data_IF_799339909568
#
_entry.id   IF_799339909568
#
_cell.length_a   1.000
_cell.length_b   1.000
_cell.length_c   1.000
_cell.angle_alpha   90.00
_cell.angle_beta   90.00
_cell.angle_gamma   90.00
#
_symmetry.space_group_name_H-M   'P 1'
#
loop_
_entity.id
_entity.type
_entity.pdbx_description
1 polymer ?
#
# COMPACT_ATOMS: atom_id res chain seq x y z
N UNK A 1 -42.19 -29.22 34.03
CA UNK A 1 -42.98 -28.47 33.15
C UNK A 1 -42.35 -26.84 33.43
N UNK A 2 -41.86 -26.51 34.55
CA UNK A 2 -41.15 -24.90 34.37
C UNK A 2 -39.65 -24.92 33.16
N UNK A 3 -38.88 -26.01 33.22
CA UNK A 3 -37.61 -26.26 32.25
C UNK A 3 -37.89 -25.92 30.85
N UNK A 4 -39.25 -26.46 30.23
CA UNK A 4 -39.26 -26.72 29.19
C UNK A 4 -39.74 -24.82 28.49
N UNK A 5 -40.99 -24.88 29.72
CA UNK A 5 -41.34 -23.07 29.11
C UNK A 5 -40.12 -22.34 29.05
N UNK A 6 -39.13 -22.31 30.06
CA UNK A 6 -37.93 -21.71 29.69
C UNK A 6 -36.79 -21.71 28.50
N UNK A 7 -36.98 -22.81 28.21
CA UNK A 7 -36.04 -23.28 26.74
C UNK A 7 -36.85 -23.06 25.76
N UNK A 8 -38.16 -22.90 25.31
CA UNK A 8 -39.16 -22.48 24.29
C UNK A 8 -38.89 -20.49 24.05
N UNK A 9 -38.86 -19.99 25.59
CA UNK A 9 -38.61 -19.16 25.66
C UNK A 9 -37.47 -18.11 25.26
N UNK A 10 -36.35 -19.13 25.38
CA UNK A 10 -35.09 -19.02 24.79
C UNK A 10 -34.71 -19.12 23.25
N UNK A 11 -35.92 -19.91 22.95
CA UNK A 11 -35.65 -20.25 21.41
C UNK A 11 -36.42 -19.10 20.96
N UNK A 12 -37.83 -18.43 21.38
CA UNK A 12 -38.16 -17.62 20.36
C UNK A 12 -37.48 -16.02 20.97
N UNK A 13 -36.60 -15.77 21.88
CA UNK A 13 -35.76 -15.03 21.74
C UNK A 13 -34.48 -14.98 20.51
N UNK A 14 -33.87 -16.06 20.31
CA UNK A 14 -33.02 -16.56 19.69
C UNK A 14 -33.69 -16.13 18.11
N UNK A 15 -34.63 -16.62 17.86
CA UNK A 15 -35.57 -16.26 16.60
C UNK A 15 -36.02 -15.08 16.42
N UNK A 16 -36.44 -14.60 17.17
CA UNK A 16 -36.95 -12.69 17.23
C UNK A 16 -35.54 -12.03 17.19
N UNK A 17 -34.46 -12.15 17.64
CA UNK A 17 -33.06 -11.29 17.58
C UNK A 17 -32.35 -12.01 16.38
N UNK A 18 -32.52 -13.06 16.07
CA UNK A 18 -32.52 -13.29 14.38
C UNK A 18 -33.04 -12.57 13.01
N UNK A 19 -34.57 -12.48 13.59
CA UNK A 19 -35.08 -12.14 12.90
C UNK A 19 -34.56 -10.43 12.08
N UNK A 20 -34.78 -9.60 13.79
CA UNK A 20 -34.60 -8.01 13.78
C UNK A 20 -33.28 -7.69 13.46
N UNK A 21 -32.11 -8.98 13.10
CA UNK A 21 -31.02 -8.18 13.09
C UNK A 21 -31.26 -8.59 11.12
N UNK A 22 -31.94 -9.95 10.52
CA UNK A 22 -31.85 -9.86 9.25
C UNK A 22 -32.94 -8.88 8.42
N UNK A 23 -34.13 -8.17 9.18
CA UNK A 23 -34.81 -6.97 8.86
C UNK A 23 -34.21 -5.54 9.06
N UNK A 24 -32.63 -5.41 9.62
CA UNK A 24 -31.97 -4.37 9.52
C UNK A 24 -31.00 -4.34 8.45
N UNK A 25 -30.90 -5.60 7.80
CA UNK A 25 -29.62 -6.36 6.82
C UNK A 25 -30.55 -5.58 5.33
N UNK A 26 -30.88 -5.84 5.45
CA UNK A 26 -32.17 -5.78 4.21
C UNK A 26 -31.82 -4.33 3.62
N UNK A 27 -31.46 -3.19 4.38
CA UNK A 27 -31.42 -1.84 4.16
C UNK A 27 -30.57 -1.48 4.04
N UNK A 28 -29.00 -2.31 4.36
CA UNK A 28 -27.72 -1.96 4.32
C UNK A 28 -27.68 -2.05 2.93
N UNK A 29 -26.42 -0.75 2.72
CA UNK A 29 -25.41 -1.12 1.40
C UNK A 29 -24.19 -1.61 1.11
N UNK A 30 -24.42 -2.47 0.77
CA UNK A 30 -23.58 -3.49 1.26
C UNK A 30 -21.78 -3.27 0.20
N UNK A 31 -22.25 -2.44 -0.58
CA UNK A 31 -20.97 -2.18 -1.22
C UNK A 31 -20.60 -0.94 -1.49
N UNK A 32 -19.19 -0.73 -1.78
CA UNK A 32 -18.72 1.66 -1.75
C UNK A 32 -17.66 1.27 -3.10
N UNK A 33 -18.03 1.41 -4.17
CA UNK A 33 -17.07 1.26 -5.52
C UNK A 33 -17.27 -0.03 -5.84
N UNK A 34 -15.69 -1.03 -5.68
CA UNK A 34 -15.67 -2.15 -6.07
C UNK A 34 -15.38 -2.78 -4.68
N UNK A 35 -15.77 -2.63 -3.73
CA UNK A 35 -15.36 -2.97 -2.07
C UNK A 35 -16.99 -3.46 -1.77
N UNK A 36 -17.04 -4.79 -1.60
CA UNK A 36 -17.90 -5.67 -0.86
C UNK A 36 -17.92 -5.30 0.69
N UNK A 37 -18.97 -4.92 1.26
CA UNK A 37 -18.86 -4.06 2.61
C UNK A 37 -19.96 -5.49 3.59
N UNK A 38 -19.03 -6.21 4.72
CA UNK A 38 -20.24 -7.02 4.98
C UNK A 38 -19.93 -6.72 6.63
N UNK A 39 -20.89 -7.02 7.38
CA UNK A 39 -21.17 -6.91 8.88
C UNK A 39 -20.19 -7.71 9.53
N UNK A 40 -19.00 -7.16 10.31
CA UNK A 40 -19.71 -5.70 11.10
C UNK A 40 -19.35 -4.51 10.41
N UNK A 41 -18.88 -4.64 9.72
CA UNK A 41 -18.52 -3.23 8.64
C UNK A 41 -20.08 -2.86 8.07
N UNK A 42 -20.13 -1.31 7.90
CA UNK A 42 -21.56 -0.98 7.28
C UNK A 42 -21.15 0.37 6.84
N UNK A 43 -21.41 1.04 5.78
CA UNK A 43 -22.14 2.33 5.44
C UNK A 43 -22.92 3.35 5.82
N UNK A 44 -24.18 2.15 5.84
CA UNK A 44 -25.74 3.22 6.62
C UNK A 44 -25.34 3.02 8.25
N UNK A 45 -26.62 4.42 8.56
CA UNK A 45 -26.90 4.43 9.87
C UNK A 45 -27.70 2.62 10.05
N UNK A 46 -27.24 2.42 11.65
CA UNK A 46 -27.49 0.88 11.81
C UNK A 46 -26.75 -0.13 11.01
N UNK A 47 -26.31 -0.43 10.05
CA UNK A 47 -26.05 -1.55 9.53
C UNK A 47 -23.85 -1.61 9.67
N UNK A 48 -23.62 -1.24 10.54
CA UNK A 48 -22.54 -1.00 11.14
C UNK A 48 -22.22 -1.86 12.66
N UNK A 49 -21.30 -2.77 13.40
CA UNK A 49 -21.90 -2.89 14.77
C UNK A 49 -21.41 -1.82 15.98
N UNK A 50 -20.82 -0.37 15.53
CA UNK A 50 -20.49 0.36 15.80
C UNK A 50 -19.42 1.48 15.11
N UNK A 51 -19.69 2.97 15.45
CA UNK A 51 -18.87 3.47 14.77
C UNK A 51 -17.34 3.87 14.31
N UNK A 52 -17.24 2.74 15.08
CA UNK A 52 -15.60 1.82 14.81
C UNK A 52 -15.46 1.04 13.46
N UNK A 53 -16.64 0.74 13.13
CA UNK A 53 -16.66 -0.31 11.85
C UNK A 53 -17.36 0.24 11.03
N UNK A 54 -17.94 1.74 11.34
CA UNK A 54 -18.77 2.52 9.96
C UNK A 54 -17.33 2.90 8.55
N UNK A 55 -17.95 2.42 7.86
CA UNK A 55 -17.04 2.93 6.41
C UNK A 55 -18.06 3.99 6.15
N UNK A 56 -17.11 5.15 5.66
CA UNK A 56 -17.75 6.41 4.90
C UNK A 56 -17.40 6.16 3.60
N UNK A 57 -18.10 5.69 2.85
CA UNK A 57 -17.98 5.80 1.42
C UNK A 57 -18.31 7.02 0.88
N UNK A 58 -17.36 7.78 0.09
CA UNK A 58 -17.71 9.44 -0.43
C UNK A 58 -18.53 9.08 -2.05
N UNK A 59 -19.34 9.61 -2.03
CA UNK A 59 -20.50 8.89 -2.76
C UNK A 59 -20.08 9.61 -4.18
N UNK A 60 -19.83 10.29 -4.32
CA UNK A 60 -18.84 11.17 -5.56
C UNK A 60 -17.37 10.06 -6.70
N UNK A 61 -16.51 9.84 -5.18
CA UNK A 61 -15.34 8.93 -5.87
C UNK A 61 -15.77 7.16 -5.51
N UNK A 62 -16.40 7.18 -5.00
CA UNK A 62 -17.14 5.66 -4.78
C UNK A 62 -15.77 5.18 -4.31
N UNK A 63 -15.09 5.65 -3.17
CA UNK A 63 -14.33 5.56 -2.47
C UNK A 63 -14.44 5.36 -0.74
N UNK A 64 -13.98 3.64 -0.49
CA UNK A 64 -14.37 3.38 0.69
C UNK A 64 -13.15 3.91 2.03
N UNK A 65 -13.85 4.52 2.77
CA UNK A 65 -12.49 5.04 4.23
C UNK A 65 -12.70 4.70 5.97
N UNK A 66 -12.57 3.66 6.19
CA UNK A 66 -12.10 3.81 7.36
C UNK A 66 -12.16 4.73 8.17
N UNK A 67 -12.85 5.38 9.01
CA UNK A 67 -12.14 6.71 10.03
C UNK A 67 -11.83 5.90 10.98
N UNK A 68 -10.45 6.72 10.96
CA UNK A 68 -9.09 6.27 12.44
C UNK A 68 -8.79 7.26 13.16
N UNK A 69 -8.73 7.09 14.62
CA UNK A 69 -7.97 8.35 14.99
C UNK A 69 -6.81 8.90 15.07
N UNK A 70 -6.52 10.32 15.12
CA UNK A 70 -4.92 10.74 15.32
C UNK A 70 -4.65 10.79 16.57
N UNK A 71 -3.55 10.55 16.75
CA UNK A 71 -3.08 10.66 18.41
C UNK A 71 -1.98 11.68 18.01
N UNK A 72 -1.68 12.49 18.69
CA UNK A 72 0.11 13.85 19.06
C UNK A 72 -0.20 13.89 20.55
N UNK A 73 0.96 13.13 21.01
CA UNK A 73 1.72 13.42 22.22
C UNK A 73 0.54 12.78 23.52
N UNK A 74 0.06 11.63 22.93
CA UNK A 74 -1.58 11.08 23.35
C UNK A 74 -2.37 11.81 23.71
N UNK A 75 -2.82 13.36 22.98
CA UNK A 75 -4.11 13.59 22.44
C UNK A 75 -4.87 13.04 21.31
N UNK A 76 -5.70 13.30 21.12
CA UNK A 76 -6.53 13.09 19.96
C UNK A 76 -6.85 14.41 19.04
N UNK A 77 -5.96 14.36 18.19
CA UNK A 77 -5.54 15.68 17.65
C UNK A 77 -6.91 16.01 16.02
N UNK A 78 -6.77 14.88 15.55
CA UNK A 78 -7.82 14.86 14.32
C UNK A 78 -8.47 13.42 13.63
N UNK A 79 -9.53 13.74 13.45
CA UNK A 79 -10.35 12.15 12.90
C UNK A 79 -8.85 11.74 11.56
N UNK A 80 -8.76 10.88 11.38
CA UNK A 80 -8.01 10.47 10.08
C UNK A 80 -8.75 9.39 9.26
N UNK A 81 -8.55 9.57 8.12
CA UNK A 81 -9.50 8.66 6.81
C UNK A 81 -8.74 7.85 5.91
N UNK A 82 -8.59 6.52 6.05
CA UNK A 82 -7.43 4.96 5.37
C UNK A 82 -8.31 5.13 4.72
N UNK A 83 -8.38 4.68 3.03
CA UNK A 83 -8.78 4.14 2.18
C UNK A 83 -9.11 2.51 2.51
N UNK A 84 -9.79 2.12 2.59
CA UNK A 84 -9.72 0.72 2.36
C UNK A 84 -9.94 0.33 1.03
N UNK A 85 -9.28 -0.89 1.22
CA UNK A 85 -8.99 -1.60 -0.33
C UNK A 85 -9.87 -2.77 -0.64
N UNK A 86 -10.26 -3.37 0.77
CA UNK A 86 -10.54 -5.14 0.73
C UNK A 86 -11.62 -5.09 1.91
N UNK A 87 -12.38 -6.02 2.17
CA UNK A 87 -12.86 -6.27 3.34
C UNK A 87 -13.16 -7.84 3.14
N UNK A 88 -12.15 -9.04 3.79
CA UNK A 88 -12.34 -10.19 3.76
C UNK A 88 -13.08 -10.75 4.89
N UNK A 89 -14.07 -11.73 3.77
CA UNK A 89 -15.47 -12.35 5.09
C UNK A 89 -14.30 -12.90 6.26
N UNK A 90 -12.98 -13.48 6.17
CA UNK A 90 -12.14 -13.98 7.09
C UNK A 90 -11.24 -12.93 8.21
N UNK A 91 -12.25 -11.79 8.19
CA UNK A 91 -12.27 -10.52 9.09
C UNK A 91 -10.83 -9.55 9.31
N UNK A 92 -10.48 -10.44 8.09
CA UNK A 92 -9.35 -9.22 7.42
C UNK A 92 -9.18 -7.66 6.90
N UNK A 93 -9.01 -6.41 7.32
CA UNK A 93 -9.23 -5.21 6.80
C UNK A 93 -8.18 -4.79 5.93
N UNK A 94 -8.27 -4.91 4.44
CA UNK A 94 -7.06 -3.91 3.87
C UNK A 94 -6.66 -2.62 3.71
N UNK A 95 -5.95 -1.67 3.97
CA UNK A 95 -6.24 -0.48 3.91
C UNK A 95 -5.23 -0.36 2.81
N UNK A 96 -5.20 1.06 2.57
CA UNK A 96 -4.16 1.99 1.76
C UNK A 96 -3.36 2.70 2.80
N UNK A 97 -2.34 1.99 3.33
CA UNK A 97 -1.61 3.17 4.13
C UNK A 97 -0.27 3.66 3.65
N UNK A 98 0.02 5.40 3.99
CA UNK A 98 1.31 6.04 2.91
C UNK A 98 2.34 5.36 3.68
N UNK A 99 3.18 5.41 2.69
CA UNK A 99 4.68 4.83 2.68
C UNK A 99 5.25 5.86 3.55
N UNK A 100 6.53 5.57 4.36
CA UNK A 100 7.24 6.56 5.21
C UNK A 100 8.69 6.79 4.62
N UNK A 101 9.15 7.73 4.13
CA UNK A 101 10.13 8.20 3.74
C UNK A 101 11.34 8.91 4.46
N UNK A 102 12.74 9.21 4.29
CA UNK A 102 13.73 10.53 4.15
C UNK A 102 14.36 10.16 3.20
N UNK A 103 14.58 11.67 2.61
CA UNK A 103 15.57 11.95 1.78
C UNK A 103 16.61 12.61 1.97
N UNK A 104 17.76 12.22 2.23
CA UNK A 104 19.29 13.11 2.46
C UNK A 104 20.11 13.93 1.03
N UNK A 105 20.64 14.84 1.98
CA UNK A 105 21.94 15.46 0.96
C UNK A 105 23.07 14.75 1.36
N UNK A 106 24.03 15.17 0.38
CA UNK A 106 25.65 14.72 0.46
C UNK A 106 26.34 14.47 1.96
N UNK A 107 25.78 15.75 3.14
CA UNK A 107 26.01 15.30 4.21
C UNK A 107 25.07 15.11 5.34
N UNK A 108 24.25 14.73 5.06
CA UNK A 108 23.58 13.10 5.54
C UNK A 108 21.98 14.00 5.80
N UNK A 109 21.95 15.29 5.72
CA UNK A 109 20.76 16.39 6.37
C UNK A 109 19.30 15.87 5.36
N UNK A 110 18.63 15.59 6.50
CA UNK A 110 17.12 15.31 6.00
C UNK A 110 16.92 16.65 4.65
N UNK A 111 16.68 16.50 3.49
CA UNK A 111 15.97 17.49 2.62
C UNK A 111 14.52 17.07 2.98
N UNK A 112 14.05 15.92 2.99
CA UNK A 112 12.33 15.97 3.00
C UNK A 112 12.22 14.59 3.47
N UNK A 113 10.92 14.60 4.18
CA UNK A 113 10.68 13.31 5.54
C UNK A 113 9.16 13.04 5.16
N UNK A 114 8.86 11.96 5.32
CA UNK A 114 7.45 11.75 5.47
C UNK A 114 7.11 10.27 6.83
N UNK A 115 6.60 11.00 7.66
CA UNK A 115 6.66 10.06 9.11
C UNK A 115 4.78 9.88 9.24
N UNK A 116 4.34 8.99 8.18
CA UNK A 116 3.03 8.59 8.91
C UNK A 116 2.36 8.11 9.88
N UNK A 117 1.29 8.23 10.66
CA UNK A 117 0.95 6.98 11.96
C UNK A 117 -0.51 6.85 11.69
N UNK A 118 -0.93 5.86 12.47
CA UNK A 118 -1.75 5.17 12.54
C UNK A 118 -2.58 4.69 13.79
N UNK A 119 -3.75 4.86 13.83
CA UNK A 119 -4.31 4.42 15.03
C UNK A 119 -5.20 3.40 14.91
N UNK A 120 -5.76 2.31 14.87
CA UNK A 120 -6.89 1.96 14.24
C UNK A 120 -7.78 1.50 15.54
N UNK A 121 -6.93 1.97 16.99
CA UNK A 121 -8.04 1.39 18.00
C UNK A 121 -8.32 0.09 18.13
N UNK A 122 -9.11 -0.90 17.52
CA UNK A 122 -10.29 -1.88 17.49
C UNK A 122 -9.91 -3.00 16.22
N UNK A 123 -8.48 -2.67 15.91
CA UNK A 123 -8.08 -3.54 14.63
C UNK A 123 -6.32 -3.72 15.06
N UNK A 124 -6.18 -4.57 15.11
CA UNK A 124 -4.53 -4.95 15.40
C UNK A 124 -4.14 -5.30 13.76
N UNK A 125 -2.81 -5.11 13.82
CA UNK A 125 -2.03 -4.81 12.79
C UNK A 125 -1.66 -6.49 12.03
N UNK A 126 -2.09 -7.32 11.01
CA UNK A 126 -1.91 -8.67 11.33
C UNK A 126 -0.65 -8.88 11.17
N UNK A 127 0.05 -9.56 12.20
CA UNK A 127 1.60 -10.00 11.70
C UNK A 127 1.56 -11.08 11.06
N UNK A 128 0.90 -11.56 10.30
CA UNK A 128 0.86 -13.30 9.26
C UNK A 128 0.43 -12.15 7.66
N UNK A 129 -0.29 -11.23 7.76
CA UNK A 129 -0.17 -10.74 6.22
C UNK A 129 0.37 -9.29 6.32
N UNK A 130 1.04 -8.88 7.32
CA UNK A 130 1.93 -7.59 7.18
C UNK A 130 3.16 -7.58 7.56
N UNK A 131 4.75 -6.85 6.99
CA UNK A 131 5.99 -7.13 7.86
C UNK A 131 6.11 -5.96 7.96
N UNK A 132 6.99 -5.26 8.63
CA UNK A 132 7.86 -3.77 8.57
C UNK A 132 9.01 -4.10 8.05
N UNK A 133 9.14 -3.47 7.07
CA UNK A 133 10.40 -3.41 5.75
C UNK A 133 11.09 -1.57 5.90
N UNK A 134 12.18 -1.64 5.96
CA UNK A 134 12.88 -0.51 5.94
C UNK A 134 13.41 -0.55 4.11
N UNK A 135 13.47 -0.28 3.17
CA UNK A 135 14.47 -0.28 2.46
C UNK A 135 15.13 1.32 2.17
N UNK A 136 16.49 0.82 2.04
CA UNK A 136 17.74 1.72 1.82
C UNK A 136 19.18 1.75 2.23
N UNK A 137 19.74 2.50 1.95
CA UNK A 137 21.34 2.57 2.37
C UNK A 137 22.04 3.15 3.57
N UNK A 138 22.28 2.64 4.58
CA UNK A 138 22.89 3.33 5.85
C UNK A 138 21.55 4.22 6.75
N UNK A 139 20.39 3.24 6.39
CA UNK A 139 18.77 3.73 7.12
C UNK A 139 18.95 2.90 8.36
N UNK A 140 18.32 3.50 9.61
CA UNK A 140 17.65 2.90 10.49
C UNK A 140 16.30 3.20 10.48
N UNK A 141 15.25 1.95 9.49
CA UNK A 141 13.68 2.34 9.80
C UNK A 141 13.13 1.65 11.40
N UNK A 142 12.67 2.88 11.66
CA UNK A 142 11.52 2.93 12.84
C UNK A 142 9.97 2.27 12.83
N UNK A 143 9.16 1.55 13.34
CA UNK A 143 7.49 1.50 13.87
C UNK A 143 7.69 1.47 15.24
N UNK A 144 6.71 2.46 15.78
CA UNK A 144 6.67 2.94 17.12
C UNK A 144 5.48 2.58 17.41
N UNK A 145 4.94 1.95 18.61
CA UNK A 145 3.61 2.28 19.54
C UNK A 145 4.05 2.21 21.15
N UNK A 146 4.24 3.81 21.51
CA UNK A 146 4.22 4.31 22.67
C UNK A 146 3.78 3.25 24.25
N UNK A 147 4.77 2.36 24.74
CA UNK A 147 6.56 3.12 24.54
C UNK A 147 7.71 1.90 24.14
N UNK A 148 6.54 0.88 23.03
CA UNK A 148 7.43 -0.21 22.32
C UNK A 148 8.07 0.66 21.23
N UNK A 149 9.04 0.16 20.92
CA UNK A 149 9.72 0.80 19.76
C UNK A 149 10.57 -0.37 18.71
N UNK A 150 10.42 -1.05 18.08
CA UNK A 150 11.38 -1.45 17.20
C UNK A 150 11.78 -0.94 16.16
N UNK A 151 13.08 -1.22 15.56
CA UNK A 151 13.77 -0.66 14.59
C UNK A 151 14.74 -1.79 13.78
N UNK A 152 14.58 -1.25 12.68
CA UNK A 152 15.91 -2.45 11.73
C UNK A 152 16.74 -1.49 10.88
N UNK A 153 18.08 -1.71 10.81
CA UNK A 153 19.22 -1.08 9.76
C UNK A 153 19.02 -2.20 8.79
N UNK A 154 19.93 -1.08 7.56
CA UNK A 154 20.04 -1.67 6.28
C UNK A 154 21.20 -0.77 5.58
N UNK A 155 22.80 -1.38 5.60
CA UNK A 155 24.13 -0.86 5.15
C UNK A 155 23.71 -1.48 3.87
N UNK A 156 24.96 -1.05 3.15
CA UNK A 156 25.00 -1.18 1.49
C UNK A 156 26.69 -0.83 1.32
N UNK A 157 27.56 -2.11 2.48
CA UNK A 157 28.81 -2.49 2.01
C UNK A 157 28.77 -3.54 1.20
N UNK A 158 29.99 -3.77 0.22
CA UNK A 158 30.28 -3.90 -1.04
C UNK A 158 30.02 -5.20 -1.59
N UNK A 159 29.29 -6.26 -0.77
CA UNK A 159 28.34 -7.37 -1.07
C UNK A 159 27.12 -6.80 -1.39
N UNK A 160 27.15 -6.01 -2.48
CA UNK A 160 25.55 -5.99 -3.48
C UNK A 160 24.04 -6.65 -2.67
N UNK A 161 22.82 -6.38 -3.02
CA UNK A 161 22.22 -7.03 -2.70
C UNK A 161 21.96 -8.37 -3.06
N UNK A 162 21.96 -9.30 -1.96
CA UNK A 162 21.41 -11.28 -2.39
C UNK A 162 20.41 -10.76 -2.56
N UNK A 163 20.12 -11.66 -4.25
CA UNK A 163 18.63 -11.79 -4.32
C UNK A 163 17.92 -12.87 -3.93
N UNK A 164 16.79 -12.23 -3.10
CA UNK A 164 15.88 -12.86 -2.62
C UNK A 164 15.73 -12.91 -1.01
N UNK A 165 16.73 -12.19 -0.57
CA UNK A 165 17.22 -11.96 0.94
C UNK A 165 17.31 -10.98 1.52
N UNK A 166 16.25 -10.28 2.30
CA UNK A 166 16.00 -8.70 3.23
C UNK A 166 17.14 -9.13 4.47
N UNK A 167 18.08 -8.94 4.35
CA UNK A 167 18.95 -8.75 5.23
C UNK A 167 20.04 -7.94 5.59
N UNK A 168 19.71 -6.44 6.25
CA UNK A 168 20.51 -6.01 6.74
C UNK A 168 21.08 -5.33 5.27
N UNK A 169 21.25 -5.75 3.83
CA UNK A 169 21.84 -5.26 3.17
C UNK A 169 20.99 -4.40 1.83
N UNK A 170 20.98 -3.15 1.75
CA UNK A 170 20.01 -2.25 1.03
C UNK A 170 18.56 -2.41 1.45
N UNK A 171 17.79 -3.29 2.20
CA UNK A 171 16.69 -3.75 2.57
C UNK A 171 16.88 -4.26 3.99
N UNK A 172 15.64 -4.12 5.43
CA UNK A 172 15.59 -4.83 6.36
C UNK A 172 14.24 -5.01 6.43
N UNK A 173 13.65 -5.98 7.52
CA UNK A 173 12.76 -6.70 8.09
C UNK A 173 12.48 -6.88 9.30
N UNK A 174 11.62 -6.60 9.94
CA UNK A 174 10.90 -7.32 11.37
C UNK A 174 9.52 -7.78 11.21
N UNK A 175 9.46 -9.71 11.94
CA UNK A 175 7.76 -9.05 12.31
C UNK A 175 7.31 -8.16 13.35
N UNK A 176 5.64 -7.88 12.70
CA UNK A 176 4.97 -6.84 13.37
C UNK A 176 4.40 -7.82 14.70
N UNK A 177 4.57 -6.89 16.00
CA UNK A 177 4.18 -7.63 17.24
C UNK A 177 2.54 -8.04 17.20
N UNK A 178 1.99 -8.96 17.60
CA UNK A 178 1.03 -9.38 17.57
C UNK A 178 0.44 -8.38 18.92
N UNK A 179 -1.03 -7.87 18.55
CA UNK A 179 -1.36 -6.90 19.39
C UNK A 179 -1.67 -5.43 18.92
N UNK A 180 -0.45 -5.09 18.23
CA UNK A 180 -0.39 -3.74 17.73
C UNK A 180 -1.35 -3.12 16.84
N UNK A 181 -1.89 -1.83 17.54
CA UNK A 181 -2.70 -1.25 16.91
C UNK A 181 -2.94 0.51 16.23
N UNK A 182 -1.20 0.63 16.84
CA UNK A 182 -0.46 2.14 16.66
C UNK A 182 0.78 1.61 16.37
N UNK A 183 1.03 2.63 15.25
CA UNK A 183 2.28 2.80 14.62
C UNK A 183 2.31 4.00 13.83
N UNK A 184 3.53 4.62 14.83
CA UNK A 184 4.18 5.96 13.69
C UNK A 184 5.48 4.81 13.32
N UNK A 185 5.82 5.36 11.90
CA UNK A 185 6.82 4.97 10.70
C UNK A 185 7.58 6.18 10.42
N UNK A 186 9.15 6.05 10.89
CA UNK A 186 9.68 7.07 10.68
C UNK A 186 11.58 6.66 10.09
N UNK A 187 12.21 6.90 9.08
CA UNK A 187 13.39 6.95 8.45
C UNK A 187 14.82 7.30 9.25
N UNK A 188 15.38 7.14 9.48
CA UNK A 188 16.66 7.96 9.81
C UNK A 188 18.57 7.32 9.22
N UNK A 189 18.76 8.67 8.98
CA UNK A 189 20.17 8.07 8.46
C UNK A 189 20.79 7.12 9.59
N UNK A 190 21.49 6.34 9.34
CA UNK A 190 22.67 5.19 10.29
C UNK A 190 23.66 6.35 10.57
N UNK A 191 24.32 6.39 11.67
CA UNK A 191 25.52 7.22 11.58
C UNK A 191 26.89 7.43 10.68
N UNK A 192 26.61 6.44 9.75
CA UNK A 192 27.60 6.16 8.85
C UNK A 192 27.10 6.51 7.47
N UNK A 193 26.45 7.04 7.01
CA UNK A 193 25.72 7.71 5.97
C UNK A 193 26.66 8.51 4.83
N UNK A 194 27.83 9.06 5.33
CA UNK A 194 28.75 9.23 4.21
C UNK A 194 28.80 8.56 2.96
N UNK A 195 28.96 7.28 3.07
CA UNK A 195 29.33 6.30 1.97
C UNK A 195 28.34 6.01 1.01
N UNK A 196 26.76 6.40 0.73
CA UNK A 196 25.57 6.26 0.16
C UNK A 196 25.49 6.42 -1.10
N UNK A 197 26.30 8.22 -0.85
CA UNK A 197 26.47 8.94 -2.25
C UNK A 197 27.05 8.08 -3.30
N UNK A 198 28.24 7.17 -3.13
CA UNK A 198 28.74 6.52 -4.09
C UNK A 198 27.76 5.54 -4.38
N UNK A 199 27.16 4.64 -3.79
CA UNK A 199 26.21 3.56 -4.01
C UNK A 199 25.16 4.04 -4.57
N UNK A 200 24.81 5.14 -4.70
CA UNK A 200 23.07 5.66 -5.83
C UNK A 200 23.86 6.26 -7.14
N UNK A 201 25.33 6.17 -7.25
CA UNK A 201 25.99 6.49 -8.27
C UNK A 201 26.38 4.85 -8.73
N UNK A 202 26.47 4.36 -8.28
CA UNK A 202 26.64 2.42 -8.86
C UNK A 202 25.14 2.03 -8.88
N UNK A 203 24.07 2.20 -8.37
CA UNK A 203 22.76 1.72 -8.82
C UNK A 203 22.33 2.34 -10.16
N UNK A 204 23.06 3.27 -10.75
CA UNK A 204 22.59 4.25 -11.70
C UNK A 204 24.19 4.24 -12.89
N UNK A 205 24.18 3.56 -13.63
CA UNK A 205 25.19 2.95 -14.59
C UNK A 205 25.72 4.92 -15.47
N UNK A 206 26.20 5.26 -14.98
CA UNK A 206 26.15 6.85 -16.25
C UNK A 206 27.66 7.69 -15.91
N UNK A 207 28.99 7.15 -15.55
CA UNK A 207 29.75 7.41 -16.64
C UNK A 207 31.20 6.93 -16.41
N UNK A 208 31.60 6.68 -18.06
CA UNK A 208 33.14 6.45 -17.87
C UNK A 208 34.22 5.99 -16.85
N UNK A 209 34.41 4.08 -17.34
CA UNK A 209 35.63 4.28 -17.79
C UNK A 209 35.57 3.02 -18.34
N UNK A 210 36.27 2.43 -19.86
CA UNK A 210 36.54 1.11 -20.41
C UNK A 210 36.87 0.11 -19.63
N UNK A 211 36.62 -0.56 -18.99
CA UNK A 211 36.95 -1.97 -18.90
C UNK A 211 35.89 -3.50 -18.11
N UNK A 212 35.88 -4.79 -18.77
CA UNK A 212 34.86 -5.46 -18.47
C UNK A 212 33.83 -5.76 -18.38
N UNK A 213 32.93 -5.55 -19.39
CA UNK A 213 32.04 -6.47 -19.78
C UNK A 213 32.40 -7.95 -18.53
N UNK A 214 30.81 -8.56 -17.68
CA UNK A 214 30.97 -9.77 -17.17
C UNK A 214 30.79 -9.72 -15.81
N UNK A 215 29.61 -9.93 -14.76
CA UNK A 215 29.19 -9.97 -13.08
C UNK A 215 28.13 -9.02 -12.88
N UNK A 216 26.94 -8.65 -13.37
CA UNK A 216 25.67 -8.69 -12.65
C UNK A 216 25.12 -9.96 -13.59
N UNK A 217 24.08 -10.30 -12.56
CA UNK A 217 22.63 -11.25 -13.06
C UNK A 217 21.90 -10.11 -13.96
N UNK A 218 21.99 -9.94 -15.04
CA UNK A 218 20.83 -9.64 -15.96
C UNK A 218 19.39 -9.91 -15.57
N UNK A 219 18.94 -10.84 -14.59
CA UNK A 219 17.65 -11.03 -14.33
C UNK A 219 16.68 -10.41 -13.65
N UNK A 220 17.24 -9.28 -13.01
CA UNK A 220 16.33 -8.29 -11.98
C UNK A 220 15.75 -6.99 -13.11
N UNK A 221 16.26 -6.62 -14.37
CA UNK A 221 15.59 -5.98 -15.52
C UNK A 221 14.64 -6.45 -16.07
N UNK A 222 15.29 -7.21 -16.41
CA UNK A 222 14.76 -8.18 -17.37
C UNK A 222 12.97 -8.88 -17.78
N UNK A 223 12.54 -8.42 -17.07
CA UNK A 223 10.69 -8.58 -16.50
C UNK A 223 10.37 -7.24 -15.97
N UNK A 224 10.37 -6.06 -15.94
CA UNK A 224 9.72 -4.57 -16.09
C UNK A 224 9.89 -3.73 -17.31
N UNK A 225 11.22 -4.52 -18.07
CA UNK A 225 11.56 -3.35 -19.66
C UNK A 225 10.31 -3.83 -20.55
N UNK A 226 9.91 -5.33 -20.71
CA UNK A 226 8.65 -5.60 -21.42
C UNK A 226 7.11 -5.18 -20.88
N UNK A 227 7.06 -5.18 -19.55
CA UNK A 227 6.06 -4.44 -19.41
C UNK A 227 5.75 -3.37 -19.31
N UNK A 228 6.55 -2.04 -19.12
CA UNK A 228 7.00 -0.85 -19.54
C UNK A 228 6.71 -0.57 -20.87
N UNK A 229 7.59 -1.27 -21.64
CA UNK A 229 7.60 -1.15 -23.19
C UNK A 229 6.07 -0.94 -23.90
N UNK A 230 5.34 -2.06 -23.75
CA UNK A 230 3.82 -2.76 -23.90
C UNK A 230 2.99 -1.79 -23.96
N UNK A 231 3.20 -1.45 -22.24
CA UNK A 231 2.32 -0.21 -22.16
C UNK A 231 2.51 1.70 -22.52
N UNK A 232 3.84 1.54 -22.87
CA UNK A 232 4.23 2.65 -23.40
C UNK A 232 3.65 2.64 -24.86
N UNK A 233 3.91 1.82 -25.55
CA UNK A 233 3.65 1.83 -27.20
C UNK A 233 1.85 1.61 -27.03
N UNK A 234 1.29 1.22 -25.83
CA UNK A 234 0.10 1.35 -26.25
C UNK A 234 -0.86 2.64 -26.11
N UNK A 235 -0.10 3.03 -24.91
CA UNK A 235 -1.28 4.57 -24.75
C UNK A 235 0.20 5.75 -24.99
N UNK A 236 0.59 5.22 -26.36
CA UNK A 236 1.57 6.40 -27.52
C UNK A 236 2.36 7.49 -26.52
N UNK A 237 3.07 6.95 -25.09
CA UNK A 237 3.93 7.62 -24.69
C UNK A 237 5.74 7.76 -25.06
N UNK A 238 5.47 7.76 -26.66
CA UNK A 238 6.63 7.96 -27.56
C UNK A 238 7.96 8.05 -27.00
N UNK A 239 7.63 9.51 -26.16
CA UNK A 239 8.57 10.33 -26.00
C UNK A 239 8.90 10.63 -24.11
N UNK A 240 8.89 9.47 -23.70
CA UNK A 240 9.26 9.01 -22.53
C UNK A 240 10.29 7.72 -22.34
N UNK A 241 11.27 8.21 -21.40
CA UNK A 241 12.12 7.92 -21.40
C UNK A 241 11.86 6.10 -20.59
N UNK A 242 12.52 5.36 -21.50
CA UNK A 242 12.56 3.50 -21.39
C UNK A 242 13.09 3.05 -20.20
N UNK A 243 13.96 3.59 -19.51
CA UNK A 243 14.84 3.65 -18.10
C UNK A 243 13.60 3.98 -16.51
N UNK A 244 13.31 3.30 -15.80
CA UNK A 244 12.70 3.64 -14.37
C UNK A 244 13.13 5.50 -14.32
N UNK A 245 15.26 5.05 -13.85
CA UNK A 245 15.54 6.12 -13.32
C UNK A 245 15.23 7.93 -13.97
N UNK A 246 15.20 7.12 -15.53
CA UNK A 246 14.85 8.85 -16.33
C UNK A 246 13.29 9.53 -15.95
N UNK A 247 12.28 8.05 -16.73
CA UNK A 247 10.80 8.43 -16.01
C UNK A 247 10.90 9.20 -14.17
N UNK A 248 11.60 8.38 -13.57
CA UNK A 248 11.46 9.13 -11.86
C UNK A 248 12.04 10.59 -12.26
N UNK A 249 12.64 10.98 -12.98
CA UNK A 249 13.63 12.29 -12.88
C UNK A 249 12.76 13.09 -13.73
N UNK A 250 12.11 12.83 -14.60
CA UNK A 250 11.04 13.77 -15.39
C UNK A 250 9.65 14.08 -14.64
N UNK A 251 9.22 13.11 -13.41
CA UNK A 251 8.03 13.34 -12.97
C UNK A 251 8.60 14.34 -11.72
N UNK A 252 9.73 14.13 -11.11
CA UNK A 252 10.21 15.03 -10.35
C UNK A 252 10.41 16.49 -10.55
N UNK A 253 10.97 16.43 -12.31
CA UNK A 253 10.91 17.75 -12.69
C UNK A 253 9.75 18.58 -13.59
N UNK A 254 8.40 18.01 -13.10
CA UNK A 254 6.80 18.00 -13.46
C UNK A 254 6.59 18.06 -14.89
N UNK A 255 7.46 16.85 -15.49
CA UNK A 255 7.36 16.83 -17.02
C UNK A 255 6.32 15.90 -17.18
N UNK A 256 5.22 15.32 -16.06
CA UNK A 256 4.11 14.31 -16.44
C UNK A 256 3.63 14.11 -17.51
N UNK A 257 3.17 12.51 -18.30
CA UNK A 257 2.44 12.76 -19.23
C UNK A 257 1.04 13.85 -19.13
N UNK A 258 0.90 14.35 -19.66
CA UNK A 258 -0.98 15.22 -19.77
C UNK A 258 -2.19 14.25 -19.93
N UNK A 259 -2.49 13.91 -20.65
CA UNK A 259 -3.26 13.03 -20.48
C UNK A 259 -3.93 11.88 -19.53
N UNK A 260 -5.05 12.17 -19.49
CA UNK A 260 -5.81 11.37 -18.38
C UNK A 260 -5.05 9.32 -18.37
N UNK A 261 -5.61 9.29 -19.82
CA UNK A 261 -5.41 7.90 -19.92
C UNK A 261 -3.81 7.32 -19.52
N UNK A 262 -2.95 8.31 -19.91
CA UNK A 262 -1.50 7.86 -19.78
C UNK A 262 -0.95 7.92 -18.76
N UNK A 263 -1.38 9.05 -17.92
CA UNK A 263 -1.54 9.26 -16.25
C UNK A 263 -1.68 7.82 -15.54
N UNK A 264 -3.16 7.71 -15.89
CA UNK A 264 -3.26 6.83 -15.58
C UNK A 264 -2.70 5.25 -15.93
N UNK A 265 -1.97 5.00 -17.01
CA UNK A 265 -1.28 4.11 -17.43
C UNK A 265 0.10 3.66 -16.39
N UNK A 266 0.95 5.22 -16.88
CA UNK A 266 1.98 5.51 -15.64
C UNK A 266 1.52 4.80 -14.20
N UNK A 267 0.76 5.18 -13.31
CA UNK A 267 -0.15 5.04 -12.17
C UNK A 267 0.57 3.62 -12.39
N UNK A 268 -0.47 2.46 -13.01
CA UNK A 268 -0.73 1.24 -12.55
C UNK A 268 0.14 0.65 -13.02
N UNK A 269 1.37 0.77 -13.80
CA UNK A 269 2.79 0.66 -14.21
C UNK A 269 3.67 1.02 -12.76
N UNK A 270 3.80 1.94 -12.48
CA UNK A 270 4.44 1.88 -11.23
C UNK A 270 3.68 0.84 -9.94
N UNK A 271 2.86 0.68 -9.89
CA UNK A 271 2.27 -0.26 -9.00
C UNK A 271 2.44 -1.59 -9.42
N UNK A 272 2.51 -1.90 -9.72
CA UNK A 272 2.25 -3.72 -10.69
C UNK A 272 3.60 -3.95 -10.58
N UNK A 273 4.25 -3.08 -11.44
CA UNK A 273 6.39 -3.29 -11.78
C UNK A 273 6.43 -3.40 -9.57
N UNK A 274 6.01 -2.73 -9.36
CA UNK A 274 6.71 -2.74 -8.12
C UNK A 274 6.30 -3.97 -6.58
N UNK A 275 4.90 -3.96 -7.41
CA UNK A 275 4.53 -5.18 -6.56
C UNK A 275 4.87 -6.72 -6.37
N UNK A 276 4.99 -6.98 -8.00
CA UNK A 276 5.75 -7.80 -8.98
C UNK A 276 7.30 -8.09 -8.14
N UNK A 277 7.95 -7.25 -8.22
CA UNK A 277 9.38 -6.86 -7.65
C UNK A 277 9.17 -7.03 -6.21
N UNK A 278 8.34 -6.79 -5.38
CA UNK A 278 8.28 -7.42 -4.24
C UNK A 278 7.66 -8.60 -3.54
N UNK A 279 7.43 -9.39 -5.16
CA UNK A 279 6.54 -10.68 -4.82
C UNK A 279 7.93 -11.78 -4.28
N UNK A 280 8.76 -11.51 -5.55
CA UNK A 280 9.95 -12.07 -5.59
C UNK A 280 11.14 -12.01 -3.93
N UNK A 281 10.98 -10.43 -4.01
CA UNK A 281 11.73 -10.74 -2.59
C UNK A 281 11.25 -11.24 -1.69
N UNK A 282 10.32 -11.60 -1.53
CA UNK A 282 9.19 -12.31 -0.48
C UNK A 282 9.36 -14.06 -0.72
N UNK A 283 9.91 -14.34 -1.46
CA UNK A 283 9.95 -16.04 -2.41
C UNK A 283 8.58 -16.46 -2.76
N UNK A 284 7.55 -15.70 -3.16
CA UNK A 284 6.67 -15.83 -4.35
C UNK A 284 7.05 -15.89 -5.46
N UNK A 285 6.15 -16.65 -6.16
CA UNK A 285 6.56 -16.87 -7.75
C UNK A 285 6.11 -15.52 -8.15
N UNK A 286 6.80 -14.83 -9.35
CA UNK A 286 6.74 -13.65 -9.83
C UNK A 286 5.51 -13.84 -10.94
N UNK A 287 4.66 -13.13 -11.38
CA UNK A 287 3.73 -13.19 -12.85
C UNK A 287 4.85 -12.91 -13.78
N UNK A 288 4.41 -13.67 -14.87
CA UNK A 288 5.01 -13.81 -16.33
C UNK A 288 4.48 -12.18 -16.82
N UNK A 289 5.52 -11.37 -17.50
CA UNK A 289 5.38 -9.92 -17.96
C UNK A 289 3.58 -9.97 -18.49
N UNK A 290 3.37 -11.37 -19.22
CA UNK A 290 2.02 -10.59 -20.51
C UNK A 290 0.97 -10.53 -19.25
N UNK A 291 1.16 -11.20 -17.85
CA UNK A 291 -0.27 -11.08 -16.89
C UNK A 291 0.02 -9.85 -16.37
N UNK A 292 1.26 -9.42 -16.37
CA UNK A 292 1.53 -8.05 -15.53
C UNK A 292 0.77 -7.18 -16.73
N UNK A 293 0.89 -7.10 -17.93
CA UNK A 293 0.38 -6.45 -18.68
C UNK A 293 -1.08 -6.72 -18.66
N UNK A 294 -1.59 -7.40 -19.06
CA UNK A 294 -2.89 -7.41 -18.48
C UNK A 294 -3.83 -6.57 -17.29
N UNK A 295 -3.13 -6.92 -16.32
CA UNK A 295 -3.81 -6.11 -14.83
C UNK A 295 -3.55 -4.57 -15.42
N UNK A 296 -2.89 -4.38 -15.82
CA UNK A 296 -2.58 -2.44 -15.57
C UNK A 296 -3.27 -2.32 -16.96
N UNK A 297 -3.54 -3.17 -18.05
CA UNK A 297 -4.87 -2.27 -18.65
C UNK A 297 -5.76 -2.67 -18.39
N UNK A 298 -6.29 -3.68 -17.58
CA UNK A 298 -7.42 -3.90 -16.86
C UNK A 298 -7.88 -2.20 -15.67
N UNK A 299 -6.48 -2.19 -14.96
CA UNK A 299 -6.72 -1.17 -13.96
C UNK A 299 -7.01 -0.10 -15.26
N UNK A 300 -6.66 0.48 -16.00
CA UNK A 300 -6.04 2.04 -16.57
C UNK A 300 -7.88 1.55 -17.32
N UNK A 301 -8.08 0.53 -17.75
CA UNK A 301 -9.75 0.32 -18.38
C UNK A 301 -10.85 0.96 -17.15
N UNK A 302 -10.77 -0.14 -16.43
CA UNK A 302 -11.56 0.16 -15.06
C UNK A 302 -11.75 1.43 -14.49
N UNK A 303 -10.64 2.16 -14.30
CA UNK A 303 -10.65 3.33 -14.46
C UNK A 303 -11.16 4.52 -14.86
N UNK A 304 -10.42 4.19 -16.28
CA UNK A 304 -11.37 5.18 -17.75
C UNK A 304 -13.05 4.94 -17.76
N UNK A 305 -13.39 3.63 -17.58
CA UNK A 305 -14.99 3.64 -17.61
C UNK A 305 -15.83 4.07 -16.66
N UNK A 306 -15.07 3.93 -15.17
CA UNK A 306 -15.68 4.55 -14.16
C UNK A 306 -15.59 6.51 -14.28
N UNK A 307 -14.83 7.06 -14.95
CA UNK A 307 -15.01 8.45 -15.22
C UNK A 307 -16.33 8.83 -16.29
N UNK A 308 -16.21 7.77 -17.92
CA UNK A 308 -17.32 8.02 -18.17
C UNK A 308 -18.63 7.83 -17.68
N UNK A 309 -18.92 7.14 -16.42
CA UNK A 309 -20.21 6.74 -16.26
C UNK A 309 -20.53 8.02 -15.52
N UNK A 310 -19.32 9.27 -14.91
CA UNK A 310 -19.94 10.02 -14.20
C UNK A 310 -20.20 11.91 -15.67
N UNK A 311 -20.13 11.49 -16.51
CA UNK A 311 -20.46 12.52 -17.56
C UNK A 311 -21.50 12.37 -18.13
N UNK A 312 -22.11 11.33 -17.83
CA UNK A 312 -23.81 10.93 -18.62
C UNK A 312 -24.88 11.22 -17.88
N UNK A 313 -24.41 11.26 -16.47
CA UNK A 313 -25.47 12.03 -15.47
C UNK A 313 -25.33 13.47 -14.73
N UNK A 314 -24.52 13.95 -15.58
CA UNK A 314 -24.07 15.34 -15.38
C UNK A 314 -25.11 16.57 -16.79
N UNK A 315 -25.88 16.09 -17.07
CA UNK A 315 -26.65 16.19 -18.27
C UNK A 315 -27.94 15.92 -18.03
N UNK A 316 -28.55 15.34 -17.08
CA UNK A 316 -30.08 14.96 -17.02
C UNK A 316 -31.01 15.95 -15.93
#
# INVERSE_FOLDING_TARGET
MKFSRLLLLLQILLVGFVNSVQSKRNNCAHKCGIVDIHYPFGTTEGCSLDYSYHIECNYITQVPYLRTDYYLGGLKVLPYYIEVLEIKLDGHLRVAFPVAYSCFDKQGTVISSSEPALNTSRFPFSSTENRFIGVGCDIEAHITEIPSSMSCKSDCDHSGLRNGSCVGHGCCHNPIPDGMTSAVISVLASKNHSRVWDYGRRILPGKSDSMNRESYPLSEINNSYPVWRTIKRDTRLFGYAEKWSDIRMELLQGRGPKRLEQKLALQASVYCIWRERNRRIFGQNPKPSIQVIKEIRELVLLRMAWMTFDDDHATS
#
